data_IF_281072102556
#
_entry.id   IF_281072102556
#
_cell.length_a   1.000
_cell.length_b   1.000
_cell.length_c   1.000
_cell.angle_alpha   90.00
_cell.angle_beta   90.00
_cell.angle_gamma   90.00
#
_symmetry.space_group_name_H-M   'P 1'
#
loop_
_entity.id
_entity.type
_entity.pdbx_description
1 polymer ?
#
# COMPACT_ATOMS: atom_id res chain seq x y z
N UNK A 1 -4.87 7.73 -30.04
CA UNK A 1 -4.56 9.01 -31.09
C UNK A 1 -5.69 8.45 -32.06
N UNK A 2 -5.90 9.27 -33.07
CA UNK A 2 -6.87 9.09 -34.25
C UNK A 2 -6.68 9.36 -35.01
N UNK A 3 -6.67 9.11 -36.09
CA UNK A 3 -6.62 9.35 -37.80
C UNK A 3 -7.37 10.75 -38.14
N UNK A 4 -6.57 12.17 -38.44
CA UNK A 4 -7.63 13.13 -38.90
C UNK A 4 -7.67 12.44 -40.15
N UNK A 5 -8.59 13.91 -41.09
CA UNK A 5 -9.11 13.70 -42.48
C UNK A 5 -7.99 13.42 -43.58
N UNK A 6 -6.89 14.11 -43.04
CA UNK A 6 -5.81 14.43 -43.93
C UNK A 6 -4.56 12.92 -43.36
N UNK A 7 -5.04 12.03 -43.41
CA UNK A 7 -4.12 11.16 -42.77
C UNK A 7 -3.01 11.33 -42.07
N UNK A 8 -3.09 11.95 -40.74
CA UNK A 8 -2.04 12.52 -39.96
C UNK A 8 -2.58 11.68 -38.66
N UNK A 9 -1.25 11.63 -38.03
CA UNK A 9 -1.96 11.15 -36.57
C UNK A 9 -2.20 12.21 -35.44
N UNK A 10 -3.40 12.07 -35.30
CA UNK A 10 -4.09 13.29 -34.57
C UNK A 10 -3.93 12.65 -32.86
N UNK A 11 -3.38 13.43 -32.08
CA UNK A 11 -3.14 13.36 -30.36
C UNK A 11 -4.18 14.35 -29.98
N UNK A 12 -5.22 14.06 -28.81
CA UNK A 12 -5.84 14.42 -28.56
C UNK A 12 -5.66 14.50 -26.70
N UNK A 13 -5.97 15.43 -26.40
CA UNK A 13 -5.53 15.77 -24.71
C UNK A 13 -6.53 15.15 -23.63
N UNK A 14 -7.86 15.51 -24.54
CA UNK A 14 -9.18 15.41 -23.94
C UNK A 14 -9.26 13.66 -23.83
N UNK A 15 -8.89 13.06 -24.43
CA UNK A 15 -9.01 11.45 -24.54
C UNK A 15 -7.93 10.82 -24.14
N UNK A 16 -6.68 11.81 -23.67
CA UNK A 16 -6.02 11.06 -22.94
C UNK A 16 -5.99 11.28 -21.54
N UNK A 17 -6.50 12.62 -21.44
CA UNK A 17 -7.22 12.84 -19.51
C UNK A 17 -8.15 11.87 -19.37
N UNK A 18 -9.09 11.84 -20.26
CA UNK A 18 -10.53 11.22 -19.76
C UNK A 18 -10.06 10.04 -19.72
N UNK A 19 -8.74 9.07 -20.05
CA UNK A 19 -8.13 7.97 -19.88
C UNK A 19 -7.44 7.44 -19.02
N UNK A 20 -6.49 8.82 -18.85
CA UNK A 20 -5.23 8.01 -17.69
C UNK A 20 -5.56 9.20 -16.41
N UNK A 21 -5.97 10.19 -16.07
CA UNK A 21 -6.92 11.03 -15.29
C UNK A 21 -8.01 10.12 -14.24
N UNK A 22 -7.64 9.03 -13.46
CA UNK A 22 -8.67 8.52 -12.86
C UNK A 22 -10.02 9.68 -12.70
N UNK A 23 -11.24 9.85 -12.61
CA UNK A 23 -12.06 10.53 -12.20
C UNK A 23 -12.59 10.63 -10.98
N UNK A 24 -11.93 12.02 -10.80
CA UNK A 24 -12.35 12.62 -9.60
C UNK A 24 -13.77 13.07 -8.93
N UNK A 25 -14.64 13.35 -10.62
CA UNK A 25 -16.02 13.66 -10.55
C UNK A 25 -16.45 12.67 -11.36
N UNK A 26 -17.57 12.19 -10.88
CA UNK A 26 -18.94 11.23 -11.19
C UNK A 26 -18.48 10.68 -12.83
N UNK A 27 -18.11 9.57 -12.46
CA UNK A 27 -18.71 8.01 -12.96
C UNK A 27 -18.72 7.01 -12.16
N UNK A 28 -20.08 6.13 -11.68
CA UNK A 28 -20.36 5.14 -10.80
C UNK A 28 -19.80 3.76 -11.49
N UNK A 29 -18.64 3.69 -12.94
CA UNK A 29 -18.43 2.21 -13.63
C UNK A 29 -17.21 2.31 -13.51
N UNK A 30 -16.90 0.80 -13.17
CA UNK A 30 -15.38 -0.02 -13.02
C UNK A 30 -14.80 -0.07 -14.14
N UNK A 31 -13.96 1.03 -14.84
CA UNK A 31 -13.05 1.04 -15.93
C UNK A 31 -11.49 0.22 -15.19
N UNK A 32 -11.88 -0.72 -15.51
CA UNK A 32 -11.57 -2.19 -15.34
C UNK A 32 -10.18 -1.97 -16.90
N UNK A 33 -9.33 -1.01 -16.57
CA UNK A 33 -8.63 -1.09 -18.09
C UNK A 33 -6.48 -0.95 -17.75
N UNK A 34 -6.29 -1.87 -16.67
CA UNK A 34 -5.16 -2.26 -16.50
C UNK A 34 -4.61 -0.82 -15.87
N UNK A 35 -4.48 -1.02 -14.19
CA UNK A 35 -4.15 -0.22 -13.38
C UNK A 35 -2.02 -0.97 -14.03
N UNK A 36 -1.59 -0.07 -13.58
CA UNK A 36 -0.04 -0.48 -13.46
C UNK A 36 -0.25 -1.38 -12.50
N UNK A 37 0.44 -3.12 -12.52
CA UNK A 37 -0.20 -3.98 -12.21
C UNK A 37 0.51 -4.27 -10.73
N UNK A 38 0.05 -5.30 -9.83
CA UNK A 38 -0.01 -5.13 -8.23
C UNK A 38 1.91 -5.36 -7.85
N UNK A 39 2.76 -6.42 -9.30
CA UNK A 39 3.75 -6.65 -8.94
C UNK A 39 4.57 -4.82 -9.14
N UNK A 40 4.20 -4.22 -10.19
CA UNK A 40 5.08 -3.15 -10.89
C UNK A 40 4.71 -2.20 -9.38
N UNK A 41 3.71 -1.93 -9.48
CA UNK A 41 3.69 -1.08 -8.01
C UNK A 41 4.48 -1.72 -6.68
N UNK A 42 4.26 -3.17 -6.39
CA UNK A 42 4.98 -3.23 -5.42
C UNK A 42 6.51 -3.25 -5.84
N UNK A 43 7.34 -3.59 -6.55
CA UNK A 43 8.89 -3.32 -6.95
C UNK A 43 9.05 -2.21 -6.63
N UNK A 44 8.11 -0.78 -7.43
CA UNK A 44 8.65 0.38 -6.68
C UNK A 44 8.57 0.82 -5.37
N UNK A 45 7.79 0.49 -4.74
CA UNK A 45 7.38 0.46 -3.37
C UNK A 45 8.35 -0.24 -2.32
N UNK A 46 9.01 -0.90 -2.86
CA UNK A 46 10.07 -2.05 -2.35
C UNK A 46 11.51 -1.10 -2.31
N UNK A 47 11.32 -1.00 -3.95
CA UNK A 47 12.64 0.24 -4.04
C UNK A 47 12.70 1.41 -3.30
N UNK A 48 11.49 2.45 -2.73
CA UNK A 48 11.97 3.60 -1.92
C UNK A 48 11.86 3.32 -0.97
N UNK A 49 10.94 2.24 -0.26
CA UNK A 49 11.17 2.28 1.07
C UNK A 49 12.76 1.70 1.53
N UNK A 50 13.35 1.34 0.90
CA UNK A 50 14.63 0.83 1.10
C UNK A 50 15.70 1.92 0.40
N UNK A 51 15.01 3.02 0.15
CA UNK A 51 16.07 4.00 0.10
C UNK A 51 15.99 5.24 0.71
N UNK A 52 17.09 6.09 1.10
CA UNK A 52 17.71 6.92 2.17
C UNK A 52 16.13 8.10 2.45
N UNK A 53 15.45 8.26 1.39
CA UNK A 53 14.45 9.18 1.33
C UNK A 53 12.90 7.79 0.77
N UNK A 54 12.19 7.69 1.46
CA UNK A 54 11.21 6.86 0.64
C UNK A 54 9.72 7.50 0.25
N UNK A 55 10.18 8.58 0.19
CA UNK A 55 9.17 9.89 -0.30
C UNK A 55 9.56 10.34 -2.52
N UNK A 56 10.90 10.35 -2.45
CA UNK A 56 11.29 10.66 -3.60
C UNK A 56 11.66 9.56 -4.82
N UNK A 57 11.33 9.83 -6.07
CA UNK A 57 11.86 9.37 -6.67
C UNK A 57 13.06 9.00 -7.19
N UNK A 58 14.00 8.22 -7.88
CA UNK A 58 15.43 8.14 -8.46
C UNK A 58 15.21 7.98 -9.01
N UNK A 59 16.70 8.11 -10.16
CA UNK A 59 17.29 8.16 -11.27
C UNK A 59 16.42 6.67 -12.04
N UNK A 60 16.62 5.67 -11.01
CA UNK A 60 16.22 4.39 -11.44
C UNK A 60 14.92 3.57 -10.90
N UNK A 61 14.08 4.73 -10.70
CA UNK A 61 12.43 4.24 -10.12
C UNK A 61 11.63 3.70 -11.09
N UNK A 62 11.88 4.40 -12.85
CA UNK A 62 11.16 3.88 -13.62
C UNK A 62 11.52 2.86 -14.36
N UNK A 63 12.79 2.10 -14.34
CA UNK A 63 13.56 1.20 -14.83
C UNK A 63 13.00 0.19 -13.73
N UNK A 64 13.21 -0.22 -12.71
CA UNK A 64 13.01 -0.68 -11.09
C UNK A 64 10.90 -1.16 -11.31
N UNK A 65 10.37 -0.59 -11.54
CA UNK A 65 8.34 -0.04 -11.59
C UNK A 65 8.50 -0.98 -12.99
N UNK A 66 9.40 -0.55 -13.78
CA UNK A 66 9.15 -1.74 -14.83
C UNK A 66 8.48 -0.84 -15.98
N UNK A 67 8.46 0.18 -15.62
CA UNK A 67 7.80 1.34 -16.97
C UNK A 67 8.75 1.53 -18.15
N UNK A 68 10.11 1.36 -17.93
CA UNK A 68 11.16 1.62 -19.03
C UNK A 68 11.66 0.27 -19.20
N UNK A 69 12.19 0.01 -19.99
CA UNK A 69 13.01 -1.55 -20.09
C UNK A 69 14.72 -1.47 -20.27
N UNK A 70 15.25 -0.05 -19.83
CA UNK A 70 16.18 0.36 -19.46
C UNK A 70 17.21 1.59 -18.42
N UNK A 71 17.79 1.18 -17.42
CA UNK A 71 18.10 2.03 -17.16
C UNK A 71 18.84 3.46 -17.47
N UNK A 72 19.10 3.58 -18.73
CA UNK A 72 19.34 4.24 -19.28
C UNK A 72 18.37 5.19 -19.88
N UNK A 73 17.49 4.70 -20.05
CA UNK A 73 16.03 5.78 -20.74
C UNK A 73 15.15 6.11 -19.48
N UNK A 74 15.46 5.26 -18.17
CA UNK A 74 14.95 5.75 -16.90
C UNK A 74 15.46 6.79 -16.66
N UNK A 75 16.97 7.06 -16.81
CA UNK A 75 17.97 8.78 -16.46
C UNK A 75 17.36 9.47 -17.16
N UNK A 76 16.93 9.56 -18.47
CA UNK A 76 16.65 10.55 -19.59
C UNK A 76 15.33 10.65 -19.17
N UNK A 77 14.33 10.21 -18.83
CA UNK A 77 13.01 10.37 -18.15
C UNK A 77 12.98 10.92 -17.20
N UNK A 78 13.79 10.52 -16.12
CA UNK A 78 13.98 11.23 -14.62
C UNK A 78 14.34 12.66 -15.01
N UNK A 79 15.77 13.13 -16.08
CA UNK A 79 15.86 14.31 -16.29
C UNK A 79 14.77 15.21 -17.03
N UNK A 80 13.87 14.56 -18.08
CA UNK A 80 12.78 15.59 -18.28
C UNK A 80 12.24 15.70 -17.44
N UNK A 81 11.48 14.51 -16.48
CA UNK A 81 10.47 15.21 -15.50
C UNK A 81 11.12 16.33 -14.86
N UNK A 82 12.31 16.36 -14.53
CA UNK A 82 12.91 17.40 -13.64
C UNK A 82 12.93 19.21 -14.29
N UNK A 83 13.22 18.42 -15.43
CA UNK A 83 13.30 20.15 -16.56
C UNK A 83 11.97 20.42 -16.47
N UNK A 84 10.83 19.31 -16.89
CA UNK A 84 9.71 20.00 -16.82
C UNK A 84 8.85 20.04 -15.46
N UNK A 85 9.55 20.58 -14.31
CA UNK A 85 9.08 20.56 -12.81
C UNK A 85 8.12 19.55 -12.11
N UNK A 86 7.82 18.35 -13.11
CA UNK A 86 7.09 17.16 -12.91
C UNK A 86 7.50 16.56 -11.42
N UNK A 87 9.02 16.74 -11.48
CA UNK A 87 9.81 16.22 -10.05
C UNK A 87 10.28 17.47 -9.86
N UNK A 88 10.45 18.16 -8.30
CA UNK A 88 10.96 18.69 -7.99
C UNK A 88 12.79 18.90 -8.00
N UNK A 89 13.09 19.58 -7.67
CA UNK A 89 14.54 18.96 -7.00
C UNK A 89 14.87 17.95 -6.25
N UNK A 90 14.11 17.86 -5.01
CA UNK A 90 14.05 17.30 -4.35
C UNK A 90 13.52 16.02 -4.88
N UNK A 91 13.09 15.33 -5.98
CA UNK A 91 12.58 14.10 -6.27
C UNK A 91 11.35 13.92 -5.66
N UNK A 92 10.39 14.88 -5.32
CA UNK A 92 9.27 14.88 -5.01
C UNK A 92 7.94 15.07 -6.45
N UNK A 93 7.07 14.02 -6.68
CA UNK A 93 5.98 14.25 -7.49
C UNK A 93 5.34 15.21 -7.59
N UNK A 94 4.79 16.19 -8.54
CA UNK A 94 4.02 16.93 -8.65
C UNK A 94 3.40 16.64 -9.67
N UNK A 95 2.22 15.93 -9.36
CA UNK A 95 1.08 15.43 -10.41
C UNK A 95 0.31 17.29 -11.55
N UNK A 96 0.39 18.18 -10.85
CA UNK A 96 -0.40 19.26 -10.84
C UNK A 96 0.62 19.77 -12.49
N UNK A 97 1.76 19.34 -12.83
CA UNK A 97 2.44 19.58 -13.57
C UNK A 97 2.62 18.76 -14.74
N UNK A 98 1.53 17.81 -15.05
CA UNK A 98 0.99 17.16 -15.77
C UNK A 98 -0.17 17.49 -16.49
N UNK A 99 0.27 18.35 -17.55
CA UNK A 99 -0.48 18.96 -18.58
C UNK A 99 -0.74 18.58 -19.74
N UNK A 100 -1.28 19.27 -20.84
CA UNK A 100 -1.57 18.93 -22.56
C UNK A 100 -0.27 18.49 -23.42
N UNK A 101 0.56 19.43 -22.80
CA UNK A 101 2.30 19.28 -23.68
C UNK A 101 2.52 17.90 -23.26
N UNK A 102 2.53 17.11 -21.61
CA UNK A 102 3.25 16.17 -21.41
C UNK A 102 3.71 14.61 -22.74
N UNK A 103 2.91 14.75 -23.23
CA UNK A 103 3.69 13.66 -24.32
C UNK A 103 3.97 14.02 -25.23
N UNK A 104 4.56 15.46 -25.56
CA UNK A 104 5.30 16.57 -26.51
C UNK A 104 6.98 16.52 -25.54
N UNK A 105 6.60 16.37 -24.21
CA UNK A 105 7.54 16.76 -23.41
C UNK A 105 8.47 15.43 -22.97
N UNK A 106 7.70 14.54 -23.21
CA UNK A 106 7.93 13.05 -23.09
C UNK A 106 8.22 12.18 -24.19
N UNK A 107 8.46 12.67 -25.47
CA UNK A 107 8.43 12.25 -26.69
C UNK A 107 9.48 10.98 -27.00
N UNK A 108 10.20 10.79 -26.70
CA UNK A 108 11.20 9.66 -26.07
C UNK A 108 10.46 8.38 -25.86
N UNK A 109 9.54 8.68 -25.18
CA UNK A 109 8.46 7.20 -24.73
C UNK A 109 7.75 7.34 -25.98
N UNK A 110 7.19 5.99 -26.67
CA UNK A 110 6.04 5.61 -26.68
C UNK A 110 4.70 5.94 -26.18
N UNK A 111 3.75 6.21 -26.38
CA UNK A 111 2.37 6.84 -25.81
C UNK A 111 1.59 5.58 -25.01
N UNK A 112 2.14 4.64 -24.90
CA UNK A 112 1.73 3.33 -23.89
C UNK A 112 2.66 3.71 -22.48
N UNK A 113 3.60 3.63 -22.94
CA UNK A 113 5.07 4.04 -21.82
C UNK A 113 4.56 5.17 -21.33
N UNK A 114 4.06 6.64 -22.31
CA UNK A 114 4.08 7.82 -21.11
C UNK A 114 2.48 7.30 -20.66
N UNK A 115 1.55 6.69 -20.69
CA UNK A 115 0.15 6.28 -19.93
C UNK A 115 0.57 5.61 -18.68
N UNK A 116 1.92 4.65 -18.47
CA UNK A 116 2.26 3.85 -17.67
C UNK A 116 2.76 4.66 -16.43
N UNK A 117 3.87 5.76 -16.83
CA UNK A 117 4.61 6.39 -16.29
C UNK A 117 3.36 7.66 -15.67
N UNK A 118 2.79 8.01 -16.30
CA UNK A 118 1.58 8.92 -15.69
C UNK A 118 1.08 8.36 -14.52
N UNK A 119 0.58 6.59 -14.59
CA UNK A 119 -0.20 6.38 -13.66
C UNK A 119 0.42 5.35 -12.91
N UNK A 120 1.75 5.48 -13.05
CA UNK A 120 3.03 5.45 -12.03
C UNK A 120 2.99 6.90 -11.09
N UNK A 121 3.30 7.64 -11.81
CA UNK A 121 3.73 9.15 -11.08
C UNK A 121 2.35 9.44 -9.90
N UNK A 122 1.08 9.36 -10.52
CA UNK A 122 -0.55 9.50 -9.57
C UNK A 122 -0.54 8.39 -8.76
N UNK A 123 -0.18 7.50 -8.56
CA UNK A 123 -0.50 6.02 -7.88
C UNK A 123 0.76 6.24 -6.63
N UNK A 124 2.17 6.76 -7.66
CA UNK A 124 3.17 7.02 -6.25
C UNK A 124 3.27 8.15 -5.43
N UNK A 125 2.06 9.43 -6.15
CA UNK A 125 1.42 10.77 -4.98
C UNK A 125 1.03 10.20 -3.96
N UNK A 126 -0.37 9.17 -4.56
CA UNK A 126 -1.26 8.65 -3.68
C UNK A 126 -0.58 8.01 -2.61
N UNK A 127 0.57 6.90 -3.12
CA UNK A 127 1.61 6.30 -2.26
C UNK A 127 2.23 7.25 -0.82
N UNK A 128 2.70 8.28 -1.69
CA UNK A 128 3.66 8.78 -0.57
C UNK A 128 2.59 10.13 0.45
N UNK A 129 1.44 10.28 -0.18
CA UNK A 129 -0.08 10.19 0.67
C UNK A 129 -0.25 9.53 1.90
N UNK A 130 -0.36 8.95 1.17
CA UNK A 130 -0.67 7.18 2.15
C UNK A 130 0.60 7.33 3.40
N UNK A 131 1.87 7.35 2.79
CA UNK A 131 2.82 6.88 4.24
C UNK A 131 2.85 8.39 4.75
N UNK A 132 2.53 8.78 5.17
CA UNK A 132 2.67 10.55 5.47
C UNK A 132 1.68 10.68 6.77
N UNK A 133 0.39 10.23 5.84
CA UNK A 133 -0.96 9.88 6.86
C UNK A 133 -0.53 8.82 8.08
N UNK A 134 0.59 7.69 7.46
CA UNK A 134 0.99 7.01 8.94
C UNK A 134 2.19 7.29 9.80
N UNK A 135 2.44 8.31 9.35
CA UNK A 135 3.70 8.71 9.93
C UNK A 135 3.67 9.72 10.79
N UNK A 136 2.06 10.63 10.51
CA UNK A 136 1.45 11.57 11.79
C UNK A 136 0.80 10.51 12.49
N UNK A 137 0.27 9.47 11.99
CA UNK A 137 -0.62 8.55 13.10
C UNK A 137 0.49 8.10 14.09
N UNK A 138 1.83 7.42 13.54
CA UNK A 138 2.22 6.91 14.31
C UNK A 138 3.27 7.79 15.37
N UNK A 139 3.10 9.03 14.97
CA UNK A 139 3.65 10.30 16.00
C UNK A 139 3.05 10.67 16.56
N UNK A 140 1.43 10.42 16.56
CA UNK A 140 0.03 11.00 17.36
C UNK A 140 0.36 9.84 18.39
N UNK A 141 0.53 8.61 18.30
CA UNK A 141 0.38 7.24 19.38
C UNK A 141 1.68 7.71 19.98
N UNK A 142 2.68 7.93 19.47
CA UNK A 142 3.87 7.82 20.65
C UNK A 142 4.06 9.24 21.67
N UNK A 143 3.75 9.96 20.95
CA UNK A 143 3.06 10.98 21.88
C UNK A 143 1.61 10.83 22.95
N UNK A 144 1.05 9.96 22.98
CA UNK A 144 0.01 9.44 23.55
C UNK A 144 0.53 8.25 24.50
N UNK A 145 1.72 7.47 23.99
CA UNK A 145 2.48 6.48 24.61
C UNK A 145 3.03 7.25 25.94
N UNK A 146 3.90 7.67 25.52
CA UNK A 146 5.01 8.89 26.20
C UNK A 146 3.94 9.66 27.53
N UNK A 147 2.75 10.21 27.31
CA UNK A 147 1.97 10.67 28.20
C UNK A 147 1.43 9.68 28.91
N UNK A 148 0.74 7.97 28.56
CA UNK A 148 0.36 7.22 29.63
C UNK A 148 1.56 6.50 30.16
N UNK A 149 2.66 6.37 29.85
CA UNK A 149 3.86 6.23 30.75
C UNK A 149 4.57 6.86 31.68
N UNK A 150 4.33 7.95 31.30
CA UNK A 150 4.63 9.43 32.48
C UNK A 150 3.38 9.06 33.61
N UNK A 151 1.63 8.62 33.52
CA UNK A 151 1.24 8.62 34.40
C UNK A 151 1.47 7.35 35.19
N UNK A 152 1.73 6.07 34.48
CA UNK A 152 1.77 4.96 34.89
C UNK A 152 3.09 5.15 36.29
N UNK A 153 3.77 5.89 35.93
CA UNK A 153 5.31 6.21 37.05
C UNK A 153 4.16 7.28 37.79
N UNK A 154 3.70 7.85 37.90
CA UNK A 154 2.96 9.01 38.95
C UNK A 154 1.47 7.86 39.94
N UNK A 155 1.13 6.95 39.42
CA UNK A 155 0.05 6.69 40.04
C UNK A 155 0.58 5.23 40.42
N UNK A 156 -0.08 5.02 42.16
CA UNK A 156 0.62 4.26 42.61
C UNK A 156 0.20 3.06 42.43
N UNK A 157 1.27 2.14 43.60
CA UNK A 157 1.50 0.77 43.11
C UNK A 157 0.28 0.31 42.81
N UNK A 158 -0.41 0.11 43.88
CA UNK A 158 -1.72 -0.90 43.53
C UNK A 158 -2.98 -0.46 43.63
N UNK A 159 -3.50 -0.53 42.59
CA UNK A 159 -5.09 -0.05 42.17
C UNK A 159 -5.38 -0.08 40.47
N UNK A 160 -7.01 -0.06 40.51
CA UNK A 160 -7.26 -0.20 39.59
C UNK A 160 -7.18 0.51 38.68
N UNK A 161 -6.80 1.88 38.71
CA UNK A 161 -6.40 2.65 38.10
C UNK A 161 -4.99 2.09 37.39
N UNK A 162 -3.71 1.78 37.90
CA UNK A 162 -2.62 1.78 37.69
C UNK A 162 -3.26 0.18 36.40
N UNK A 163 -3.53 -0.71 36.72
CA UNK A 163 -4.16 -1.62 35.34
C UNK A 163 -4.70 -0.77 34.64
N UNK A 164 -5.44 0.01 34.65
CA UNK A 164 -6.12 0.69 33.22
C UNK A 164 -5.53 1.80 32.96
N UNK A 165 -4.34 1.82 33.16
CA UNK A 165 -3.29 2.71 32.58
C UNK A 165 -2.54 2.05 31.83
N UNK A 166 -2.26 0.70 32.53
CA UNK A 166 -1.53 -0.22 31.71
C UNK A 166 -1.92 -1.02 30.75
N UNK A 167 -3.50 -0.93 30.91
CA UNK A 167 -3.83 -1.71 29.67
C UNK A 167 -4.14 -0.67 28.53
N UNK A 168 -4.61 0.74 28.71
CA UNK A 168 -4.74 1.78 27.44
C UNK A 168 -3.28 1.76 26.79
N UNK A 169 -2.02 1.66 27.93
CA UNK A 169 -0.82 1.66 27.38
C UNK A 169 -0.45 0.87 26.30
N UNK A 170 -1.11 -0.60 26.72
CA UNK A 170 -0.76 -2.09 25.63
C UNK A 170 -1.42 -1.89 24.76
N UNK A 171 -2.46 -1.15 24.54
CA UNK A 171 -3.61 -0.62 23.51
C UNK A 171 -3.00 0.16 22.51
N UNK A 172 -2.17 1.11 22.99
CA UNK A 172 -1.78 2.17 22.24
C UNK A 172 -0.58 2.01 21.69
N UNK A 173 0.04 0.42 22.33
CA UNK A 173 1.24 0.22 21.65
C UNK A 173 1.55 -0.73 20.48
N UNK A 174 0.05 -1.91 20.56
CA UNK A 174 -0.74 -2.54 19.87
C UNK A 174 -0.85 -1.85 18.42
N UNK A 175 -1.85 -0.65 18.84
CA UNK A 175 -2.33 0.24 17.43
C UNK A 175 -1.11 1.07 16.83
N UNK A 176 0.15 1.33 17.77
CA UNK A 176 1.42 1.53 17.17
C UNK A 176 2.06 0.65 15.99
N UNK A 177 2.18 -0.43 16.69
CA UNK A 177 2.49 -1.52 15.63
C UNK A 177 1.97 -2.06 14.49
N UNK A 178 0.63 -1.61 14.44
CA UNK A 178 -0.64 -2.25 13.55
C UNK A 178 -0.15 -0.84 12.43
N UNK A 179 0.16 0.17 12.92
CA UNK A 179 0.66 1.48 12.02
C UNK A 179 2.08 0.84 11.14
N UNK A 180 2.55 0.79 12.31
CA UNK A 180 3.99 0.12 11.55
C UNK A 180 4.02 -1.06 10.59
N UNK A 181 3.06 -2.27 11.11
CA UNK A 181 3.04 -3.22 10.00
C UNK A 181 2.14 -3.01 8.69
N UNK A 182 1.28 -1.91 8.77
CA UNK A 182 0.72 -1.14 7.37
C UNK A 182 1.65 -0.52 6.45
N UNK A 183 2.61 -0.11 7.16
CA UNK A 183 3.71 0.70 6.28
C UNK A 183 4.90 -0.78 5.75
N UNK A 184 4.88 -1.71 5.96
CA UNK A 184 5.66 -2.64 5.70
C UNK A 184 5.21 -3.22 4.48
N UNK A 185 3.59 -3.73 4.23
CA UNK A 185 3.04 -4.06 3.51
C UNK A 185 3.15 -3.63 2.31
N UNK A 186 2.92 -4.81 1.31
CA UNK A 186 3.43 -4.35 -0.09
C UNK A 186 2.05 -3.69 -0.51
N UNK A 187 2.17 -3.11 -1.93
CA UNK A 187 0.23 -3.04 -2.52
C UNK A 187 -0.12 -3.88 -2.46
N UNK A 188 -0.01 -5.04 -3.32
CA UNK A 188 -0.33 -6.21 -3.19
C UNK A 188 -0.60 -6.90 -2.10
N UNK A 189 -0.21 -6.61 -0.73
CA UNK A 189 -0.71 -7.29 0.23
C UNK A 189 -1.64 -6.95 1.33
N UNK A 190 -2.11 -5.65 0.55
CA UNK A 190 -2.80 -4.82 1.58
C UNK A 190 -4.11 -5.35 1.47
N UNK A 191 -5.02 -5.54 2.50
CA UNK A 191 -6.45 -5.45 2.57
C UNK A 191 -7.16 -4.58 3.05
N UNK A 192 -8.08 -3.72 1.61
CA UNK A 192 -8.67 -2.79 1.96
C UNK A 192 -9.35 -2.74 3.41
N UNK A 193 -9.90 -3.71 3.87
CA UNK A 193 -10.82 -3.60 5.63
C UNK A 193 -9.51 -2.88 6.56
N UNK A 194 -8.17 -3.55 6.36
CA UNK A 194 -7.44 -3.60 7.59
C UNK A 194 -6.93 -2.19 7.22
N UNK A 195 -6.27 -1.61 6.01
CA UNK A 195 -6.28 0.13 5.51
C UNK A 195 -7.19 0.84 6.45
N UNK A 196 -8.35 0.52 6.19
CA UNK A 196 -9.86 1.43 6.23
C UNK A 196 -10.40 1.09 8.03
N UNK A 197 -9.40 0.44 8.59
CA UNK A 197 -10.03 0.28 10.25
C UNK A 197 -11.01 -0.53 10.43
N UNK A 198 -11.70 -1.00 9.88
CA UNK A 198 -12.56 -2.29 9.18
C UNK A 198 -12.89 -3.30 9.80
N UNK A 199 -11.41 -4.02 10.13
CA UNK A 199 -11.47 -5.44 11.05
C UNK A 199 -11.99 -5.60 12.10
N UNK A 200 -12.33 -6.42 12.82
CA UNK A 200 -12.89 -7.23 14.11
C UNK A 200 -11.40 -7.09 15.41
N UNK A 201 -9.74 -6.95 14.66
CA UNK A 201 -8.87 -7.21 15.21
C UNK A 201 -9.21 -6.58 16.20
N UNK A 202 -9.42 -5.35 16.63
CA UNK A 202 -9.25 -4.10 18.02
C UNK A 202 -10.56 -5.45 18.65
N UNK A 203 -11.50 -5.61 18.50
CA UNK A 203 -12.60 -6.34 19.35
C UNK A 203 -12.12 -7.73 19.67
N UNK A 204 -11.47 -8.22 18.49
CA UNK A 204 -10.75 -9.56 19.05
C UNK A 204 -9.63 -9.25 20.32
N UNK A 205 -8.46 -8.30 20.64
CA UNK A 205 -7.79 -8.55 21.68
C UNK A 205 -8.76 -7.80 22.55
N UNK A 206 -9.91 -7.16 22.76
CA UNK A 206 -10.48 -6.68 23.96
C UNK A 206 -12.02 -8.35 24.14
N UNK A 207 -12.07 -9.19 23.37
CA UNK A 207 -12.64 -9.88 23.53
C UNK A 207 -12.06 -11.35 24.18
N UNK A 208 -11.11 -11.27 25.12
CA UNK A 208 -10.97 -12.49 25.91
C UNK A 208 -11.94 -12.53 27.44
N UNK A 209 -12.99 -12.44 27.29
CA UNK A 209 -13.96 -12.98 28.17
C UNK A 209 -15.91 -12.62 27.70
N UNK A 210 -15.99 -13.87 26.11
CA UNK A 210 -17.29 -14.23 26.29
C UNK A 210 -17.13 -15.36 25.58
N UNK A 211 -17.35 -16.47 25.49
CA UNK A 211 -17.77 -17.67 24.33
C UNK A 211 -17.05 -17.75 23.49
N UNK A 212 -16.21 -19.34 23.48
CA UNK A 212 -15.81 -20.04 22.67
C UNK A 212 -17.28 -20.79 22.96
N UNK A 213 -17.38 -21.06 21.59
CA UNK A 213 -18.40 -21.90 21.67
C UNK A 213 -18.45 -23.56 21.89
N UNK A 214 -18.92 -23.56 23.47
CA UNK A 214 -18.97 -24.76 24.20
C UNK A 214 -19.17 -26.18 23.76
N UNK A 215 -18.87 -26.80 23.34
CA UNK A 215 -19.63 -28.23 22.62
C UNK A 215 -20.31 -28.78 22.90
N UNK A 216 -21.73 -28.33 22.97
CA UNK A 216 -22.31 -28.96 23.87
C UNK A 216 -23.01 -30.67 23.51
N UNK A 217 -22.56 -31.01 24.83
CA UNK A 217 -23.06 -32.36 25.33
C UNK A 217 -24.20 -32.02 25.28
N UNK A 218 -24.86 -32.91 24.58
CA UNK A 218 -26.81 -32.94 24.71
C UNK A 218 -26.45 -34.80 24.65
N UNK A 219 -27.43 -35.11 25.43
CA UNK A 219 -27.42 -37.05 25.64
C UNK A 219 -28.30 -37.69 24.66
N UNK A 220 -28.66 -37.76 23.41
CA UNK A 220 -28.82 -38.82 22.65
C UNK A 220 -28.21 -39.24 20.96
N UNK A 221 -27.52 -40.41 21.40
CA UNK A 221 -27.57 -41.08 20.28
C UNK A 221 -27.31 -40.06 18.47
N UNK A 222 -26.44 -39.97 18.08
CA UNK A 222 -26.26 -39.76 16.90
C UNK A 222 -25.09 -39.38 16.25
N UNK A 223 -23.72 -40.39 15.99
CA UNK A 223 -22.40 -40.29 15.21
C UNK A 223 -22.91 -40.43 14.06
N UNK A 224 -22.42 -38.77 13.25
CA UNK A 224 -21.60 -38.84 12.06
C UNK A 224 -20.52 -38.74 12.31
N UNK A 225 -19.41 -39.82 12.35
CA UNK A 225 -17.66 -39.53 12.79
C UNK A 225 -17.43 -38.95 11.23
N UNK A 226 -16.17 -38.42 11.19
CA UNK A 226 -14.85 -38.44 10.74
C UNK A 226 -13.51 -37.34 11.36
N UNK A 227 -12.98 -38.31 12.64
CA UNK A 227 -11.86 -37.76 13.21
C UNK A 227 -11.01 -38.34 12.80
N UNK A 228 -9.79 -38.03 12.17
CA UNK A 228 -8.90 -38.05 12.91
C UNK A 228 -7.51 -37.29 13.06
N UNK A 229 -6.34 -37.30 13.61
CA UNK A 229 -5.56 -35.81 13.97
C UNK A 229 -4.44 -36.03 12.87
N UNK A 230 -3.77 -35.09 12.74
CA UNK A 230 -2.55 -34.56 12.81
C UNK A 230 -1.26 -35.43 13.21
N UNK A 231 -0.76 -36.47 13.19
CA UNK A 231 0.55 -36.60 14.15
C UNK A 231 2.16 -36.18 13.50
N UNK A 232 2.64 -35.29 14.23
CA UNK A 232 4.06 -34.97 14.30
C UNK A 232 4.55 -36.30 14.47
N UNK A 233 5.61 -36.05 13.21
CA UNK A 233 6.94 -37.31 13.42
C UNK A 233 7.19 -38.28 12.82
N UNK A 234 7.39 -38.02 11.26
CA UNK A 234 8.13 -39.15 10.20
C UNK A 234 8.82 -38.33 9.56
N UNK A 235 10.24 -38.48 8.70
CA UNK A 235 10.89 -37.76 8.18
C UNK A 235 10.55 -38.54 6.97
N UNK A 236 10.44 -38.08 5.26
CA UNK A 236 9.63 -38.31 4.37
C UNK A 236 10.60 -39.62 3.21
N UNK A 237 10.29 -40.73 3.28
CA UNK A 237 10.72 -41.31 2.51
C UNK A 237 10.87 -41.35 0.78
N UNK A 238 11.56 -41.21 0.24
CA UNK A 238 11.99 -41.17 -1.44
C UNK A 238 12.23 -42.54 -1.98
N UNK A 239 10.94 -42.81 -2.50
CA UNK A 239 10.77 -44.05 -3.76
C UNK A 239 11.37 -43.62 -4.80
N UNK A 240 12.79 -44.79 -5.32
CA UNK A 240 13.17 -44.40 -6.34
C UNK A 240 12.82 -44.90 -7.80
N UNK A 241 12.42 -44.06 -8.94
CA UNK A 241 11.61 -44.37 -10.00
C UNK A 241 12.43 -44.66 -11.02
N UNK A 242 12.35 -45.70 -11.39
CA UNK A 242 13.46 -46.65 -12.64
C UNK A 242 13.17 -46.20 -13.58
#
# INVERSE_FOLDING_TARGET
>A
MYRKRNGSLGFSFTRFANAAVPNFFADETPSHTVDLTGYRRDMCYMHQIASANPYTLDERSFYVAGVVDSESVSRKVYAKLKKNEILKEDGLVDTYKIGPQFPHQLALLNIYRQKELVRMLFWWEEECQRLRKLDAEEKDLDVLISGEEVKLTTTAEDGAERQAVKETLDQLKFARERVRMKKRQRPSQRDPDVEADKDDIMMAFHGRSKSVPNVGVGPDGGIVGSSRPIQEGQPPQYFPGS
#
